data_IF_638225701562
#
_entry.id   IF_638225701562
#
_cell.length_a   1.000
_cell.length_b   1.000
_cell.length_c   1.000
_cell.angle_alpha   90.00
_cell.angle_beta   90.00
_cell.angle_gamma   90.00
#
_symmetry.space_group_name_H-M   'P 1'
#
loop_
_entity.id
_entity.type
_entity.pdbx_description
1 polymer ?
#
# COMPACT_ATOMS: atom_id res chain seq x y z
N UNK A 1 43.30 23.77 -33.19
CA UNK A 1 43.70 22.36 -32.26
C UNK A 1 43.01 21.58 -32.49
N UNK A 2 44.05 20.42 -32.81
CA UNK A 2 43.28 18.84 -33.09
C UNK A 2 43.66 17.92 -31.74
N UNK A 3 43.23 17.53 -30.89
CA UNK A 3 43.24 16.12 -30.20
C UNK A 3 42.58 14.82 -30.41
N UNK A 4 43.19 14.14 -30.21
CA UNK A 4 43.26 12.44 -30.92
C UNK A 4 43.39 11.38 -29.38
N UNK A 5 43.09 10.26 -29.93
CA UNK A 5 43.50 8.87 -29.31
C UNK A 5 43.25 9.27 -28.09
N UNK A 6 42.29 8.01 -27.18
CA UNK A 6 42.52 6.16 -28.18
C UNK A 6 41.34 5.37 -26.98
N UNK A 7 40.42 4.29 -27.61
CA UNK A 7 39.90 3.58 -27.53
C UNK A 7 40.70 2.47 -26.89
N UNK A 8 40.25 1.85 -25.53
CA UNK A 8 40.58 0.78 -24.79
C UNK A 8 39.45 -0.27 -24.27
N UNK A 9 39.77 -1.25 -24.65
CA UNK A 9 39.28 -2.60 -24.67
C UNK A 9 40.06 -3.69 -23.48
N UNK A 10 39.13 -3.87 -22.57
CA UNK A 10 40.03 -4.99 -21.61
C UNK A 10 39.39 -6.64 -22.22
N UNK A 11 41.03 -7.08 -22.28
CA UNK A 11 40.77 -8.68 -22.35
C UNK A 11 41.65 -9.00 -21.87
N UNK A 12 41.45 -10.95 -21.64
CA UNK A 12 42.15 -11.50 -20.79
C UNK A 12 41.13 -11.87 -19.30
N UNK A 13 41.06 -12.74 -18.65
CA UNK A 13 42.13 -13.85 -18.68
C UNK A 13 41.70 -14.97 -18.08
N UNK A 14 42.03 -15.83 -18.80
CA UNK A 14 42.32 -17.69 -18.51
C UNK A 14 43.16 -18.01 -17.61
N UNK A 15 41.92 -19.07 -16.52
CA UNK A 15 42.85 -19.85 -15.51
C UNK A 15 42.11 -21.34 -15.78
N UNK A 16 43.50 -22.14 -15.86
CA UNK A 16 43.04 -23.52 -16.11
C UNK A 16 43.84 -24.51 -14.66
N UNK A 17 42.87 -24.72 -13.99
CA UNK A 17 42.49 -26.73 -13.67
C UNK A 17 43.94 -26.53 -12.70
N UNK A 18 43.89 -26.65 -11.69
CA UNK A 18 43.45 -28.13 -10.45
C UNK A 18 42.80 -28.02 -9.50
N UNK A 19 42.62 -28.89 -8.59
CA UNK A 19 42.53 -30.65 -8.58
C UNK A 19 41.90 -31.32 -7.80
N UNK A 20 41.47 -32.36 -8.02
CA UNK A 20 40.25 -33.15 -7.02
C UNK A 20 40.98 -33.43 -5.82
N UNK A 21 40.15 -33.50 -4.53
CA UNK A 21 40.09 -34.55 -3.56
C UNK A 21 38.64 -34.60 -3.01
N UNK A 22 37.94 -36.46 -2.96
CA UNK A 22 36.45 -36.25 -2.92
C UNK A 22 36.24 -36.30 -1.13
N UNK A 23 34.99 -35.79 -0.85
CA UNK A 23 34.35 -36.06 0.45
C UNK A 23 32.53 -35.89 0.07
N UNK A 24 32.51 -37.08 0.00
CA UNK A 24 31.20 -37.68 -0.39
C UNK A 24 29.92 -37.65 0.93
N UNK A 25 29.13 -36.90 0.85
CA UNK A 25 27.99 -36.99 1.67
C UNK A 25 26.51 -36.57 1.42
N UNK A 26 25.59 -37.38 1.90
CA UNK A 26 24.08 -36.72 1.31
C UNK A 26 23.59 -36.15 0.18
N UNK A 27 23.31 -36.96 -1.05
CA UNK A 27 22.81 -36.54 -1.64
C UNK A 27 21.00 -36.36 -0.79
N UNK A 28 20.29 -35.70 -0.02
CA UNK A 28 19.59 -35.22 -0.05
C UNK A 28 18.61 -34.01 -0.14
N UNK A 29 17.53 -34.02 -1.25
CA UNK A 29 16.90 -32.86 -1.31
C UNK A 29 15.64 -32.41 -0.30
N UNK A 30 16.40 -30.94 0.04
CA UNK A 30 15.76 -30.07 1.03
C UNK A 30 15.92 -28.45 1.05
N UNK A 31 15.95 -28.06 -0.74
CA UNK A 31 16.22 -26.86 -1.59
C UNK A 31 14.80 -26.23 -1.86
N UNK A 32 13.74 -26.98 -1.62
CA UNK A 32 12.40 -26.99 -2.88
C UNK A 32 11.23 -26.54 -1.15
N UNK A 33 10.82 -25.75 -0.94
CA UNK A 33 9.60 -25.01 -0.06
C UNK A 33 9.65 -23.75 0.80
N UNK A 34 10.84 -23.33 0.41
CA UNK A 34 11.02 -21.78 1.07
C UNK A 34 10.92 -20.26 -0.04
N UNK A 35 9.68 -19.93 -1.14
CA UNK A 35 9.63 -19.22 -1.49
C UNK A 35 8.11 -18.95 -2.48
N UNK A 36 7.14 -19.82 -0.80
CA UNK A 36 5.80 -19.45 -1.09
C UNK A 36 6.15 -17.49 -1.23
N UNK A 37 5.49 -16.64 -2.22
CA UNK A 37 5.63 -15.43 -2.14
C UNK A 37 4.80 -14.76 -1.41
N UNK A 38 5.53 -14.63 0.06
CA UNK A 38 4.41 -13.65 1.22
C UNK A 38 3.33 -12.79 0.45
N UNK A 39 2.58 -12.89 -0.37
CA UNK A 39 1.62 -12.17 -0.82
C UNK A 39 1.44 -10.90 -0.45
N UNK A 40 1.96 -9.39 -0.43
CA UNK A 40 1.44 -8.50 0.26
C UNK A 40 0.08 -8.26 -0.22
N UNK A 41 -0.51 -7.96 1.19
CA UNK A 41 -1.66 -7.66 1.46
C UNK A 41 -1.99 -6.54 0.72
N UNK A 42 -3.85 -6.97 0.68
CA UNK A 42 -4.35 -5.50 -0.80
C UNK A 42 -5.97 -6.06 -0.18
N UNK A 43 -6.54 -4.68 -1.01
CA UNK A 43 -7.84 -4.51 -0.60
C UNK A 43 -7.73 -4.19 1.49
N UNK A 44 -6.93 -3.49 1.95
CA UNK A 44 -7.32 -3.35 3.48
C UNK A 44 -7.41 -2.25 3.33
N UNK A 45 -7.49 -1.82 5.01
CA UNK A 45 -7.65 -0.39 5.89
C UNK A 45 -6.75 0.01 7.08
N UNK A 46 -6.00 0.84 7.11
CA UNK A 46 -5.66 1.23 8.57
C UNK A 46 -6.58 2.97 8.47
N UNK A 47 -5.76 3.33 10.03
CA UNK A 47 -5.97 4.29 10.45
C UNK A 47 -4.81 5.67 11.00
N UNK A 48 -5.31 6.86 11.08
CA UNK A 48 -4.54 7.48 12.07
C UNK A 48 -5.02 8.25 12.57
N UNK A 49 -4.11 9.13 13.81
CA UNK A 49 -5.10 9.72 14.45
C UNK A 49 -4.34 11.64 14.24
N UNK A 50 -5.19 12.34 13.76
CA UNK A 50 -4.72 13.25 13.77
C UNK A 50 -5.84 14.62 14.60
N UNK A 51 -6.59 13.96 14.76
CA UNK A 51 -7.89 14.77 16.15
C UNK A 51 -8.52 15.53 14.81
N UNK A 52 -8.64 14.97 13.61
CA UNK A 52 -9.45 16.20 12.61
C UNK A 52 -8.47 17.08 11.82
N UNK A 53 -7.30 17.13 12.04
CA UNK A 53 -5.87 18.37 11.13
C UNK A 53 -5.75 17.42 10.50
N UNK A 54 -6.08 17.41 9.03
CA UNK A 54 -6.00 16.57 7.70
C UNK A 54 -5.48 17.99 6.90
N UNK A 55 -5.08 19.54 7.29
CA UNK A 55 -4.80 20.63 6.59
C UNK A 55 -3.76 20.80 5.33
N UNK A 56 -2.63 19.27 6.19
CA UNK A 56 -1.13 19.21 4.76
C UNK A 56 -1.54 18.02 4.03
N UNK A 57 -2.70 17.61 3.92
CA UNK A 57 -3.27 16.65 3.03
C UNK A 57 -2.93 17.23 1.53
N UNK A 58 -1.84 16.30 0.97
CA UNK A 58 -1.31 16.55 -0.63
C UNK A 58 -3.10 16.90 -1.69
N UNK A 59 -3.82 16.88 -1.68
CA UNK A 59 -4.83 16.61 -2.85
C UNK A 59 -5.97 18.19 -1.84
N UNK A 60 -5.62 18.73 -0.67
CA UNK A 60 -5.82 20.13 -0.64
C UNK A 60 -5.03 21.12 -0.92
N UNK A 61 -3.84 21.14 -1.79
CA UNK A 61 -2.95 22.13 -1.73
C UNK A 61 -2.90 22.06 -3.55
N UNK A 62 -1.78 22.95 -4.38
CA UNK A 62 -1.54 22.68 -5.36
C UNK A 62 -1.03 21.82 -5.83
N UNK A 63 -0.98 20.87 -6.95
CA UNK A 63 -2.14 21.37 -8.13
C UNK A 63 -3.55 21.00 -8.05
N UNK A 64 -3.98 20.18 -7.33
CA UNK A 64 -5.19 19.53 -7.54
C UNK A 64 -6.16 20.42 -6.51
N UNK A 65 -5.91 21.41 -5.28
CA UNK A 65 -6.55 22.53 -4.74
C UNK A 65 -8.05 22.28 -4.32
N UNK A 66 -8.22 21.12 -3.70
CA UNK A 66 -9.66 20.03 -3.36
C UNK A 66 -10.33 20.90 -2.33
N UNK A 67 -11.20 21.30 -2.49
CA UNK A 67 -12.40 21.45 -1.38
C UNK A 67 -12.71 20.70 -1.00
N UNK A 68 -12.65 19.45 0.10
CA UNK A 68 -13.41 18.56 0.79
C UNK A 68 -14.89 18.63 1.03
N UNK A 69 -16.07 17.83 0.68
CA UNK A 69 -16.86 17.76 0.81
C UNK A 69 -17.43 16.69 2.36
N UNK A 70 -16.85 15.65 2.77
CA UNK A 70 -17.39 15.10 4.05
C UNK A 70 -17.22 16.00 5.10
N UNK A 71 -17.55 17.39 5.33
CA UNK A 71 -17.25 18.25 6.05
C UNK A 71 -18.07 18.22 7.67
N UNK A 72 -18.79 17.40 7.50
CA UNK A 72 -19.72 17.26 8.74
C UNK A 72 -18.85 15.79 9.86
N UNK A 73 -18.64 14.67 8.45
CA UNK A 73 -18.29 13.55 9.42
C UNK A 73 -16.66 13.66 9.46
N UNK A 74 -15.73 14.65 8.63
CA UNK A 74 -14.78 14.40 8.59
C UNK A 74 -14.03 12.76 8.09
N UNK A 75 -14.91 12.14 7.45
CA UNK A 75 -14.16 10.92 6.39
C UNK A 75 -13.71 10.93 5.37
N UNK A 76 -12.25 11.07 5.86
CA UNK A 76 -11.06 11.04 4.86
C UNK A 76 -9.98 9.80 4.47
N UNK A 77 -9.56 9.86 3.45
CA UNK A 77 -8.49 8.80 3.32
C UNK A 77 -7.62 9.57 2.75
N UNK A 78 -6.09 9.43 2.83
CA UNK A 78 -5.37 8.82 1.95
C UNK A 78 -5.48 7.69 1.14
N UNK A 79 -4.93 7.18 0.04
CA UNK A 79 -4.85 5.59 -0.51
C UNK A 79 -3.72 5.81 -1.42
N UNK A 80 -3.75 3.98 -1.60
CA UNK A 80 -2.19 3.37 -1.97
C UNK A 80 -1.98 3.97 -3.45
N UNK A 81 -0.71 4.15 -3.52
CA UNK A 81 -0.32 4.77 -4.89
C UNK A 81 -0.66 4.20 -6.35
N UNK A 82 -1.51 3.06 -5.96
CA UNK A 82 -2.36 2.15 -7.39
C UNK A 82 -3.59 2.37 -7.69
N UNK A 83 -4.29 3.62 -6.62
CA UNK A 83 -5.53 4.03 -6.26
C UNK A 83 -5.31 5.73 -6.57
N UNK A 84 -4.71 6.01 -6.08
CA UNK A 84 -4.25 7.57 -6.17
C UNK A 84 -3.69 8.16 -7.47
N UNK A 85 -2.84 7.07 -8.57
CA UNK A 85 -2.45 7.48 -9.61
C UNK A 85 -3.32 6.65 -10.71
N UNK A 86 -4.65 5.88 -10.40
CA UNK A 86 -5.53 5.23 -11.52
C UNK A 86 -5.72 6.31 -12.75
N UNK A 87 -4.55 5.47 -14.00
CA UNK A 87 -4.70 6.58 -15.34
C UNK A 87 -3.65 7.79 -14.89
N UNK A 88 -4.08 8.61 -14.44
CA UNK A 88 -2.84 10.01 -14.46
C UNK A 88 -2.45 10.76 -12.50
N UNK A 89 -1.64 11.59 -12.96
CA UNK A 89 -1.27 11.59 -11.39
C UNK A 89 -1.93 12.50 -10.77
N UNK A 90 -2.56 11.69 -9.47
CA UNK A 90 -3.74 12.38 -8.48
C UNK A 90 -5.08 11.85 -8.86
N UNK A 91 -5.65 11.54 -9.99
CA UNK A 91 -6.80 10.98 -10.54
C UNK A 91 -7.38 11.11 -9.66
N UNK A 92 -6.76 10.21 -8.45
CA UNK A 92 -8.44 9.73 -7.24
C UNK A 92 -8.87 10.80 -6.00
N UNK A 93 -7.29 12.24 -6.59
CA UNK A 93 -7.87 13.76 -5.76
C UNK A 93 -9.63 14.09 -5.13
N UNK A 94 -10.05 14.11 -4.49
CA UNK A 94 -11.55 14.53 -4.60
C UNK A 94 -12.66 13.41 -4.47
N UNK A 95 -12.04 12.18 -5.07
CA UNK A 95 -13.07 10.94 -5.09
C UNK A 95 -13.81 10.45 -4.00
N UNK A 96 -14.96 9.62 -4.18
CA UNK A 96 -15.49 9.19 -3.07
C UNK A 96 -15.71 7.70 -3.14
N UNK A 97 -15.45 6.83 -2.45
CA UNK A 97 -16.01 5.67 -2.37
C UNK A 97 -16.71 5.57 -0.95
N UNK A 98 -17.33 4.11 -1.43
CA UNK A 98 -18.32 3.50 -0.18
C UNK A 98 -17.35 2.57 0.36
N UNK A 99 -17.11 1.97 1.46
CA UNK A 99 -15.96 1.19 2.04
C UNK A 99 -16.68 -0.01 3.23
N UNK A 100 -16.96 -1.36 3.26
CA UNK A 100 -17.15 -1.56 3.80
C UNK A 100 -16.59 -2.95 4.69
N UNK A 101 -16.50 -3.39 5.74
CA UNK A 101 -15.77 -4.46 6.31
C UNK A 101 -17.01 -5.52 6.76
N UNK A 102 -16.75 -6.51 7.28
CA UNK A 102 -17.71 -7.28 7.29
C UNK A 102 -17.43 -8.35 8.77
N UNK A 103 -16.85 -7.83 9.47
CA UNK A 103 -16.36 -8.22 11.21
C UNK A 103 -15.58 -9.69 11.04
N UNK A 104 -14.64 -9.83 10.04
CA UNK A 104 -13.81 -10.82 9.65
C UNK A 104 -12.62 -10.82 10.41
N UNK A 105 -11.67 -11.04 10.12
CA UNK A 105 -10.36 -11.14 10.45
C UNK A 105 -9.34 -10.01 10.10
N UNK A 106 -8.57 -9.49 10.78
CA UNK A 106 -7.72 -8.47 10.68
C UNK A 106 -6.56 -9.30 9.60
N UNK A 107 -6.23 -8.25 8.99
CA UNK A 107 -5.07 -8.52 8.23
C UNK A 107 -3.63 -9.91 9.07
N UNK A 108 -3.48 -9.41 10.27
CA UNK A 108 -3.21 -10.39 11.11
C UNK A 108 -3.74 -11.85 11.63
N UNK A 109 -4.62 -12.11 10.80
CA UNK A 109 -5.31 -13.41 10.71
C UNK A 109 -6.32 -13.99 12.21
N UNK A 110 -6.25 -12.97 12.95
CA UNK A 110 -7.21 -12.80 14.19
C UNK A 110 -7.95 -11.83 13.89
N UNK A 111 -9.29 -12.24 15.04
CA UNK A 111 -10.62 -11.01 14.99
C UNK A 111 -10.36 -10.20 16.11
N UNK A 112 -10.39 -8.92 15.89
CA UNK A 112 -9.96 -7.87 17.72
C UNK A 112 -11.16 -8.05 18.17
N UNK A 113 -11.14 -7.86 19.45
CA UNK A 113 -12.45 -7.96 20.13
C UNK A 113 -13.23 -6.84 19.77
N UNK A 114 -14.54 -6.39 20.18
CA UNK A 114 -15.13 -5.72 19.65
C UNK A 114 -15.45 -4.83 18.01
N UNK A 115 -14.80 -6.02 17.06
CA UNK A 115 -14.86 -6.29 15.52
C UNK A 115 -16.44 -6.47 15.42
N UNK A 116 -16.81 -4.98 14.15
CA UNK A 116 -18.06 -5.53 13.88
C UNK A 116 -17.86 -5.22 12.51
N UNK A 117 -18.64 -5.78 11.39
CA UNK A 117 -19.35 -5.26 10.21
C UNK A 117 -19.83 -3.90 10.18
N UNK A 118 -19.28 -3.14 9.12
CA UNK A 118 -19.78 -1.78 8.91
C UNK A 118 -19.88 -1.27 7.85
N UNK A 119 -20.27 -0.11 7.45
CA UNK A 119 -19.38 0.65 6.32
C UNK A 119 -19.83 2.39 6.58
N UNK A 120 -18.79 2.87 5.44
CA UNK A 120 -18.84 4.29 5.19
C UNK A 120 -18.53 4.76 3.93
N UNK A 121 -19.48 5.93 3.43
CA UNK A 121 -18.63 6.80 2.86
C UNK A 121 -17.57 7.69 3.29
N UNK A 122 -16.51 7.27 2.55
CA UNK A 122 -15.28 8.21 2.46
C UNK A 122 -14.98 9.17 1.04
N UNK A 123 -14.32 10.26 1.42
CA UNK A 123 -13.34 11.10 0.13
C UNK A 123 -11.90 10.96 0.58
N UNK A 124 -11.08 10.70 -0.67
CA UNK A 124 -9.71 10.73 -1.03
C UNK A 124 -9.28 12.08 -1.05
N UNK A 125 -8.06 12.41 0.19
CA UNK A 125 -7.89 13.78 0.30
C UNK A 125 -6.24 13.78 0.17
N UNK A 126 -5.42 12.83 0.41
CA UNK A 126 -3.86 12.39 0.32
C UNK A 126 -3.33 11.10 -0.51
N UNK A 127 -2.41 11.09 -0.81
CA UNK A 127 -1.45 10.00 -0.94
C UNK A 127 -0.79 8.83 0.15
N UNK A 128 -0.43 8.43 -0.21
CA UNK A 128 0.75 8.38 0.62
C UNK A 128 0.63 6.49 1.86
N UNK A 129 -0.30 5.82 1.47
CA UNK A 129 -0.80 4.91 2.44
C UNK A 129 -0.47 3.11 2.45
N UNK A 130 0.47 3.32 1.46
CA UNK A 130 1.44 2.53 0.90
C UNK A 130 0.95 1.08 0.26
N UNK A 131 1.05 -0.19 0.68
CA UNK A 131 0.20 -1.03 -0.01
C UNK A 131 0.29 -1.11 -1.35
N UNK A 132 -0.88 -1.98 -1.49
CA UNK A 132 -1.46 -2.15 -2.92
C UNK A 132 -3.02 -1.94 -2.64
N UNK A 133 -4.29 -1.12 -2.97
CA UNK A 133 -5.63 -0.99 -3.00
C UNK A 133 -5.94 -0.77 -1.11
N UNK A 134 -4.63 0.14 -0.92
CA UNK A 134 -4.78 0.48 0.83
C UNK A 134 -5.70 1.91 0.92
N UNK A 135 -6.59 2.00 1.45
CA UNK A 135 -7.11 2.96 2.11
C UNK A 135 -6.46 3.17 3.90
N UNK A 136 -6.13 3.92 3.92
CA UNK A 136 -5.66 4.81 4.97
C UNK A 136 -6.58 6.04 5.82
N UNK A 137 -7.20 5.96 6.82
CA UNK A 137 -8.04 6.58 7.15
C UNK A 137 -8.13 7.35 8.14
N UNK A 138 -9.04 8.90 8.29
CA UNK A 138 -9.13 8.99 9.88
C UNK A 138 -9.95 8.41 10.84
N UNK A 139 -9.57 8.03 11.92
CA UNK A 139 -9.91 7.16 13.42
C UNK A 139 -11.73 7.16 13.27
N UNK A 140 -12.13 8.18 13.08
CA UNK A 140 -13.50 8.33 12.84
C UNK A 140 -14.39 7.54 12.12
N UNK A 141 -14.27 7.65 10.53
CA UNK A 141 -14.24 6.82 9.67
C UNK A 141 -14.08 5.11 9.81
N UNK A 142 -12.61 5.08 10.14
CA UNK A 142 -12.32 3.84 10.81
C UNK A 142 -13.56 2.95 11.78
N UNK A 143 -12.87 3.79 12.55
CA UNK A 143 -13.81 3.16 13.60
C UNK A 143 -15.93 2.90 13.52
N UNK A 144 -16.12 4.20 12.68
CA UNK A 144 -17.69 3.92 12.26
C UNK A 144 -17.56 2.16 11.18
N UNK A 145 -16.45 1.76 10.21
CA UNK A 145 -16.68 0.99 9.56
C UNK A 145 -16.27 -0.08 10.73
N UNK A 146 -15.52 -0.16 11.19
CA UNK A 146 -14.88 -1.27 11.96
C UNK A 146 -15.24 -1.63 13.38
N UNK A 147 -16.02 -0.71 14.02
CA UNK A 147 -16.20 -0.55 15.68
C UNK A 147 -14.22 -0.66 16.32
N UNK A 148 -13.69 -0.35 15.76
CA UNK A 148 -11.94 -0.40 16.04
C UNK A 148 -11.05 0.41 16.10
N UNK A 149 -10.06 0.83 16.46
CA UNK A 149 -8.99 1.65 16.66
C UNK A 149 -7.96 0.92 16.83
N UNK A 150 -7.78 0.00 15.98
CA UNK A 150 -6.05 -0.84 16.07
C UNK A 150 -6.31 -1.90 14.91
N UNK A 151 -5.05 -2.29 14.78
CA UNK A 151 -5.25 -3.31 13.50
C UNK A 151 -5.03 -2.89 12.00
N UNK A 152 -5.12 -3.42 10.59
CA UNK A 152 -5.09 -3.81 9.52
C UNK A 152 -6.57 -4.33 9.01
N UNK A 153 -7.55 -3.86 8.62
CA UNK A 153 -8.47 -4.51 8.28
C UNK A 153 -9.10 -4.70 6.84
N UNK A 154 -9.35 -6.28 6.47
CA UNK A 154 -9.65 -6.23 4.97
C UNK A 154 -10.97 -5.48 4.42
N UNK A 155 -11.43 -4.97 3.39
CA UNK A 155 -12.19 -4.37 2.87
C UNK A 155 -13.03 -4.97 1.46
N UNK A 156 -14.35 -4.02 1.37
CA UNK A 156 -14.65 -3.80 0.16
C UNK A 156 -15.10 -2.56 0.05
N UNK A 157 -14.53 -2.49 -0.88
CA UNK A 157 -14.83 -0.69 -1.96
C UNK A 157 -15.39 -0.56 -2.94
N UNK A 158 -16.34 0.50 -3.54
CA UNK A 158 -16.79 0.46 -4.57
C UNK A 158 -16.93 2.33 -4.91
N UNK A 159 -15.90 3.06 -5.78
CA UNK A 159 -16.24 4.47 -6.52
C UNK A 159 -17.82 4.81 -6.44
N UNK A 160 -17.87 5.80 -5.77
CA UNK A 160 -19.38 6.42 -5.85
C UNK A 160 -19.21 8.42 -6.27
N UNK A 161 -20.43 8.65 -6.31
CA UNK A 161 -20.32 10.09 -6.46
C UNK A 161 -20.46 10.26 -4.96
N UNK A 162 -19.81 11.71 -4.92
CA UNK A 162 -19.56 12.53 -3.34
C UNK A 162 -21.02 12.89 -2.75
N UNK A 163 -20.98 12.90 -2.06
CA UNK A 163 -22.27 13.36 -1.21
C UNK A 163 -22.50 14.92 -1.31
#
# INVERSE_FOLDING_TARGET
>A
MKFSTTIFTPAAMAIMSIGSVNARIGSDSNQRELSESVKEPTNFMTWWDDKGDYSDSECLHYPYNLTPTMTKSHHYCAVSKDIFNDGEKGAACGDCYEISYDGGKSMGGRTPEGARAGSAKIQVINSGAGGTKHFDCLDGAFSQITGLHTDAMPITYKKISCP
#
